data_IF_568866231763
#
_entry.id   IF_568866231763
#
_cell.length_a   1.000
_cell.length_b   1.000
_cell.length_c   1.000
_cell.angle_alpha   90.00
_cell.angle_beta   90.00
_cell.angle_gamma   90.00
#
_symmetry.space_group_name_H-M   'P 1'
#
loop_
_entity.id
_entity.type
_entity.pdbx_description
1 polymer ?
#
# COMPACT_ATOMS: atom_id res chain seq x y z
N UNK A 1 -26.32 20.28 57.22
CA UNK A 1 -26.59 19.69 55.86
C UNK A 1 -26.36 19.95 54.50
N UNK A 2 -25.11 19.73 54.28
CA UNK A 2 -24.31 19.78 53.02
C UNK A 2 -24.52 18.67 52.00
N UNK A 3 -25.31 18.58 51.28
CA UNK A 3 -25.60 17.44 50.37
C UNK A 3 -24.13 18.02 48.97
N UNK A 4 -23.37 17.26 48.94
CA UNK A 4 -22.50 17.05 48.20
C UNK A 4 -22.65 16.54 46.78
N UNK A 5 -23.19 17.05 45.55
CA UNK A 5 -23.29 16.25 44.51
C UNK A 5 -22.02 16.38 43.97
N UNK A 6 -21.79 14.79 43.59
CA UNK A 6 -20.60 14.65 42.54
C UNK A 6 -21.02 14.60 41.56
N UNK A 7 -20.73 15.31 40.54
CA UNK A 7 -21.01 15.35 38.98
C UNK A 7 -19.66 13.97 38.36
N UNK A 8 -19.82 13.24 38.06
CA UNK A 8 -19.40 12.15 37.25
C UNK A 8 -19.22 12.70 36.29
N UNK A 9 -17.84 13.20 35.63
CA UNK A 9 -18.05 13.81 33.80
C UNK A 9 -17.05 12.47 33.54
N UNK A 10 -18.19 11.76 32.82
CA UNK A 10 -17.90 10.78 31.53
C UNK A 10 -17.01 11.52 30.42
N UNK A 11 -15.72 11.09 30.52
CA UNK A 11 -14.86 11.65 29.38
C UNK A 11 -14.61 10.73 28.07
N UNK A 12 -15.58 11.13 27.27
CA UNK A 12 -15.36 9.90 25.84
C UNK A 12 -14.73 10.12 25.58
N UNK A 13 -12.75 9.42 25.88
CA UNK A 13 -12.10 9.44 24.66
C UNK A 13 -12.33 8.86 23.66
N UNK A 14 -12.85 9.72 22.46
CA UNK A 14 -13.02 9.81 21.01
C UNK A 14 -11.42 8.59 20.70
N UNK A 15 -11.82 7.19 20.62
CA UNK A 15 -10.93 6.27 19.88
C UNK A 15 -10.63 7.24 18.42
N UNK A 16 -9.98 7.62 17.63
CA UNK A 16 -9.80 7.81 16.69
C UNK A 16 -9.36 6.12 15.75
N UNK A 17 -9.91 5.66 15.41
CA UNK A 17 -9.62 4.25 14.53
C UNK A 17 -8.94 4.62 13.10
N UNK A 18 -7.16 4.56 13.88
CA UNK A 18 -6.56 4.55 12.48
C UNK A 18 -6.18 3.38 12.11
N UNK A 19 -7.15 3.65 10.75
CA UNK A 19 -7.38 2.29 10.06
C UNK A 19 -5.77 2.10 9.31
N UNK A 20 -5.36 1.03 10.05
CA UNK A 20 -3.94 0.59 9.57
C UNK A 20 -4.83 -0.65 8.75
N UNK A 21 -3.54 -0.51 7.60
CA UNK A 21 -3.95 -1.21 6.62
C UNK A 21 -3.82 -3.26 6.93
N UNK A 22 -4.69 -3.65 5.93
CA UNK A 22 -4.44 -5.31 5.95
C UNK A 22 -3.34 -5.83 5.22
N UNK A 23 -2.52 -6.51 6.00
CA UNK A 23 -1.34 -6.73 4.68
C UNK A 23 -2.03 -8.09 4.29
N UNK A 24 -3.17 -8.70 4.64
CA UNK A 24 -3.91 -10.31 3.69
C UNK A 24 -4.47 -9.29 2.54
N UNK A 25 -4.84 -8.81 2.27
CA UNK A 25 -5.09 -7.68 1.49
C UNK A 25 -4.56 -7.05 1.10
N UNK A 26 -3.78 -6.33 0.90
CA UNK A 26 -2.61 -5.98 0.55
C UNK A 26 -1.63 -6.86 -0.47
N UNK A 27 -1.64 -8.03 0.09
CA UNK A 27 -0.94 -9.04 -0.59
C UNK A 27 -1.81 -9.73 -1.91
N UNK A 28 -2.93 -9.25 -1.73
CA UNK A 28 -4.28 -10.24 -2.63
C UNK A 28 -4.12 -8.56 -3.94
N UNK A 29 -4.01 -7.38 -3.25
CA UNK A 29 -3.74 -6.21 -4.20
C UNK A 29 -2.28 -6.24 -5.10
N UNK A 30 -0.98 -6.48 -4.75
CA UNK A 30 0.13 -7.54 -5.21
C UNK A 30 -0.46 -8.07 -6.14
N UNK A 31 -0.86 -9.49 -5.72
CA UNK A 31 -1.13 -10.43 -6.81
C UNK A 31 -1.76 -9.85 -7.93
N UNK A 32 -2.98 -9.62 -7.27
CA UNK A 32 -4.03 -8.70 -8.96
C UNK A 32 -3.22 -7.99 -9.61
N UNK A 33 -2.30 -6.61 -8.98
CA UNK A 33 -2.06 -5.47 -9.78
C UNK A 33 -0.82 -5.54 -10.46
N UNK A 34 0.46 -6.12 -8.97
CA UNK A 34 2.13 -5.83 -9.38
C UNK A 34 2.40 -7.34 -10.12
N UNK A 35 2.01 -8.24 -9.84
CA UNK A 35 2.37 -9.34 -10.49
C UNK A 35 2.50 -9.58 -11.94
N UNK A 36 2.17 -9.09 -12.72
CA UNK A 36 2.46 -9.10 -14.42
C UNK A 36 3.82 -8.32 -14.73
N UNK A 37 4.31 -7.54 -13.81
CA UNK A 37 5.76 -6.88 -14.02
C UNK A 37 6.72 -7.15 -12.84
N UNK A 38 6.24 -7.67 -11.43
CA UNK A 38 7.67 -7.23 -10.28
C UNK A 38 7.04 -9.08 -9.87
N UNK A 39 7.81 -9.40 -9.08
CA UNK A 39 7.99 -10.78 -8.51
C UNK A 39 7.62 -10.55 -7.49
N UNK A 40 6.46 -11.49 -6.92
CA UNK A 40 5.80 -10.98 -5.97
C UNK A 40 6.50 -12.36 -4.88
N UNK A 41 6.74 -12.06 -3.77
CA UNK A 41 7.30 -13.45 -2.52
C UNK A 41 6.15 -14.01 -2.40
N UNK A 42 6.58 -15.52 -2.60
CA UNK A 42 5.38 -16.44 -2.41
C UNK A 42 5.06 -16.65 -3.31
N UNK A 43 4.68 -15.80 -4.30
CA UNK A 43 4.37 -16.73 -5.62
C UNK A 43 4.79 -17.10 -6.38
N UNK A 44 4.54 -18.03 -7.35
CA UNK A 44 5.12 -18.62 -8.65
C UNK A 44 5.29 -18.00 -9.76
N UNK A 45 5.17 -16.41 -10.15
CA UNK A 45 5.58 -15.66 -10.95
C UNK A 45 6.70 -15.61 -11.41
N UNK A 46 7.16 -15.08 -12.81
CA UNK A 46 8.45 -14.34 -12.92
C UNK A 46 8.78 -12.84 -13.02
N UNK A 47 7.77 -12.01 -13.44
CA UNK A 47 7.67 -10.78 -13.64
C UNK A 47 7.98 -10.53 -14.47
N UNK A 48 8.83 -9.57 -14.89
CA UNK A 48 9.60 -8.74 -16.30
C UNK A 48 10.74 -8.69 -16.16
N UNK A 49 12.31 -8.81 -17.01
CA UNK A 49 13.30 -8.65 -16.65
C UNK A 49 13.86 -7.40 -16.18
N UNK A 50 13.11 -6.61 -16.55
CA UNK A 50 13.22 -5.05 -16.44
C UNK A 50 12.67 -4.36 -14.80
N UNK A 51 11.91 -5.22 -14.01
CA UNK A 51 11.17 -4.80 -12.85
C UNK A 51 12.07 -5.23 -11.93
N UNK A 52 12.19 -4.91 -10.86
CA UNK A 52 12.99 -5.42 -9.74
C UNK A 52 11.31 -6.27 -8.91
N UNK A 53 12.03 -7.47 -8.18
CA UNK A 53 11.14 -8.02 -7.21
C UNK A 53 10.89 -7.22 -6.38
N UNK A 54 9.54 -7.36 -5.55
CA UNK A 54 9.49 -6.95 -4.11
C UNK A 54 10.24 -6.93 -3.42
N UNK A 55 11.06 -8.20 -3.02
CA UNK A 55 12.05 -8.61 -2.16
C UNK A 55 12.74 -7.50 -2.47
N UNK A 56 13.67 -7.26 -3.74
CA UNK A 56 15.12 -6.73 -3.97
C UNK A 56 14.72 -5.05 -3.58
N UNK A 57 13.34 -4.82 -4.01
CA UNK A 57 13.33 -3.08 -3.66
C UNK A 57 13.38 -3.01 -2.28
N UNK A 58 12.41 -4.11 -1.47
CA UNK A 58 12.58 -3.64 0.24
C UNK A 58 14.28 -3.82 0.72
N UNK A 59 14.88 -4.61 -0.22
CA UNK A 59 16.34 -4.99 0.45
C UNK A 59 17.26 -3.99 0.09
N UNK A 60 16.84 -3.32 -0.91
CA UNK A 60 17.78 -1.96 -1.33
C UNK A 60 18.59 -1.29 -0.63
N UNK A 61 19.84 -0.68 -0.45
CA UNK A 61 20.14 0.36 0.06
C UNK A 61 19.74 1.45 0.31
N UNK A 62 18.57 1.83 -0.41
CA UNK A 62 17.54 2.98 -0.45
C UNK A 62 17.07 2.95 0.72
N UNK A 63 17.67 3.87 1.71
CA UNK A 63 16.63 4.40 2.27
C UNK A 63 15.00 5.04 2.58
N UNK A 64 14.96 5.41 1.46
CA UNK A 64 13.78 5.62 0.59
C UNK A 64 12.47 4.73 -0.05
N UNK A 65 12.79 3.23 0.47
CA UNK A 65 12.16 2.09 -0.30
C UNK A 65 10.32 2.36 0.13
N UNK A 66 10.66 2.74 1.36
CA UNK A 66 9.29 2.92 1.66
C UNK A 66 8.14 3.74 1.14
N UNK A 67 9.04 4.56 1.23
CA UNK A 67 8.32 6.00 0.48
C UNK A 67 7.76 5.46 -0.81
N UNK A 68 9.02 5.05 -1.34
CA UNK A 68 8.71 4.60 -2.81
C UNK A 68 7.77 4.01 -3.46
N UNK A 69 7.34 2.52 -2.36
CA UNK A 69 6.14 2.40 -2.69
C UNK A 69 4.68 3.14 -1.92
N UNK A 70 4.72 3.73 -1.13
CA UNK A 70 3.78 5.03 -0.78
C UNK A 70 3.27 5.56 -2.06
N UNK A 71 4.09 6.16 -2.50
CA UNK A 71 4.05 6.94 -3.92
C UNK A 71 4.17 6.27 -5.61
N UNK A 72 4.69 4.99 -5.61
CA UNK A 72 4.74 4.26 -6.94
C UNK A 72 3.92 4.71 -8.06
N UNK A 73 2.91 5.11 -7.41
CA UNK A 73 1.98 5.58 -8.60
C UNK A 73 2.08 6.87 -9.56
N UNK A 74 3.01 7.49 -8.77
CA UNK A 74 3.97 8.53 -9.28
C UNK A 74 5.30 8.67 -10.15
N UNK A 75 5.43 7.39 -9.45
CA UNK A 75 6.88 6.93 -9.83
C UNK A 75 6.65 6.34 -11.61
N UNK A 76 8.04 6.85 -12.82
CA UNK A 76 7.94 6.14 -13.44
C UNK A 76 8.08 4.88 -13.91
N UNK A 77 7.65 3.82 -14.23
CA UNK A 77 6.63 3.74 -15.43
C UNK A 77 5.46 3.75 -14.90
N UNK A 78 4.85 3.49 -13.95
CA UNK A 78 3.25 3.37 -13.34
C UNK A 78 2.23 4.56 -13.67
N UNK A 79 2.85 5.95 -13.90
CA UNK A 79 2.05 6.87 -14.37
C UNK A 79 1.38 6.74 -15.46
N UNK A 80 1.98 5.79 -16.15
CA UNK A 80 1.18 5.29 -17.96
C UNK A 80 0.92 4.55 -18.38
N UNK A 81 0.54 3.66 -16.43
CA UNK A 81 -0.95 2.95 -17.15
C UNK A 81 -1.79 2.87 -15.33
N UNK A 82 -1.40 3.08 -14.22
CA UNK A 82 -1.77 3.16 -13.07
C UNK A 82 -2.47 4.16 -12.57
N UNK A 83 -3.89 4.08 -12.35
CA UNK A 83 -4.89 4.76 -11.72
C UNK A 83 -5.20 4.44 -10.51
N UNK A 84 -5.37 5.86 -9.19
CA UNK A 84 -5.71 5.59 -8.37
C UNK A 84 -7.26 5.69 -9.00
N UNK A 85 -8.43 4.94 -8.21
CA UNK A 85 -9.27 5.01 -8.85
C UNK A 85 -10.19 6.61 -8.15
N UNK A 86 -9.71 6.94 -6.88
CA UNK A 86 -10.48 8.47 -5.97
C UNK A 86 -9.25 10.02 -6.67
N UNK A 87 -8.30 9.63 -7.46
CA UNK A 87 -7.50 10.51 -8.02
C UNK A 87 -7.77 10.45 -9.07
N UNK A 88 -8.71 11.88 -9.36
CA UNK A 88 -9.55 12.08 -11.08
C UNK A 88 -8.75 12.57 -12.05
N UNK A 89 -7.42 11.79 -12.10
CA UNK A 89 -6.11 12.08 -12.81
C UNK A 89 -6.67 10.81 -13.85
N UNK A 90 -6.82 11.65 -15.10
CA UNK A 90 -6.66 10.41 -16.19
C UNK A 90 -5.42 10.52 -17.04
N UNK A 91 -4.40 9.61 -16.82
CA UNK A 91 -3.25 9.56 -17.32
C UNK A 91 -3.69 9.38 -18.90
N UNK A 92 -2.57 9.91 -19.89
CA UNK A 92 -2.72 9.17 -21.56
C UNK A 92 -2.08 8.05 -21.39
N UNK A 93 -3.12 7.04 -21.68
CA UNK A 93 -2.32 5.38 -22.15
C UNK A 93 -2.08 5.36 -23.04
N UNK A 94 -0.47 4.59 -23.37
CA UNK A 94 -0.28 4.33 -24.79
C UNK A 94 -1.35 3.55 -25.05
N UNK A 95 -1.86 3.29 -26.35
CA UNK A 95 -2.46 2.45 -27.29
C UNK A 95 -2.31 0.79 -26.73
N UNK A 96 -3.09 0.07 -26.68
CA UNK A 96 -3.43 -1.21 -26.23
C UNK A 96 -2.80 -1.52 -24.58
N UNK A 97 -2.29 -0.61 -24.21
CA UNK A 97 -2.63 -0.87 -22.74
C UNK A 97 -3.75 -0.75 -22.05
N UNK A 98 -3.88 -1.89 -21.41
CA UNK A 98 -5.45 -2.27 -20.12
C UNK A 98 -4.91 -1.33 -18.70
N UNK A 99 -5.36 -0.78 -18.78
CA UNK A 99 -5.22 0.23 -17.01
C UNK A 99 -5.17 -0.09 -15.62
N UNK A 100 -4.34 -0.28 -15.08
CA UNK A 100 -4.42 -0.82 -13.53
C UNK A 100 -5.03 -0.11 -12.55
N UNK A 101 -6.56 -0.40 -12.46
CA UNK A 101 -7.07 0.51 -11.05
C UNK A 101 -7.29 0.21 -10.01
N UNK A 102 -6.56 1.41 -8.91
CA UNK A 102 -6.53 0.70 -7.75
C UNK A 102 -7.31 1.83 -6.96
N UNK A 103 -7.96 1.58 -5.91
CA UNK A 103 -8.61 2.47 -5.17
C UNK A 103 -7.69 2.83 -3.89
N UNK A 104 -8.00 3.96 -3.36
CA UNK A 104 -6.99 4.30 -2.42
C UNK A 104 -6.83 3.85 -1.35
N UNK A 105 -8.12 3.40 -0.61
CA UNK A 105 -7.70 2.43 0.40
C UNK A 105 -6.88 1.00 0.52
N UNK A 106 -6.40 0.63 -1.35
CA UNK A 106 -6.30 -0.22 -1.48
C UNK A 106 -4.21 -0.03 -1.46
N UNK A 107 -3.98 1.08 -1.05
CA UNK A 107 -2.69 1.35 -1.08
C UNK A 107 -2.27 1.49 0.64
N UNK A 108 -3.24 1.36 1.45
CA UNK A 108 -3.10 1.53 2.80
C UNK A 108 -3.16 -0.05 3.04
N UNK A 109 -3.50 -0.59 2.39
CA UNK A 109 -3.53 -2.18 2.20
C UNK A 109 -1.80 -2.70 1.80
N UNK A 110 -1.58 -2.12 0.74
CA UNK A 110 -0.55 -2.06 0.45
C UNK A 110 1.07 -2.30 1.59
N UNK A 111 0.46 -1.01 2.05
CA UNK A 111 1.71 -0.82 2.74
C UNK A 111 1.74 -1.43 4.00
N UNK A 112 0.66 -2.21 4.06
CA UNK A 112 0.97 -3.10 5.31
C UNK A 112 1.54 -4.44 5.12
N UNK A 113 1.00 -4.63 3.50
CA UNK A 113 1.68 -5.73 3.21
C UNK A 113 3.61 -5.49 3.12
N UNK A 114 3.95 -4.43 2.56
CA UNK A 114 5.19 -4.08 2.51
C UNK A 114 6.00 -4.48 3.26
N UNK A 115 5.52 -3.76 4.54
CA UNK A 115 6.08 -3.69 6.18
C UNK A 115 6.14 -4.60 6.74
N UNK A 116 4.96 -5.86 6.44
CA UNK A 116 5.45 -7.24 7.27
C UNK A 116 6.44 -7.75 6.36
N UNK A 117 6.65 -7.66 5.22
CA UNK A 117 7.40 -8.67 4.06
C UNK A 117 9.04 -7.95 4.88
N UNK A 118 9.09 -6.63 5.15
CA UNK A 118 10.84 -6.28 5.51
C UNK A 118 10.62 -6.39 7.10
N UNK A 119 9.51 -6.64 8.07
CA UNK A 119 10.22 -6.82 9.12
C UNK A 119 10.67 -8.63 8.85
N UNK A 120 10.12 -9.32 7.77
CA UNK A 120 10.28 -10.81 7.78
C UNK A 120 11.80 -11.11 7.62
N UNK A 121 11.80 -10.11 6.22
CA UNK A 121 13.44 -10.31 5.45
C UNK A 121 14.71 -9.84 6.55
N UNK A 122 14.27 -9.01 7.39
CA UNK A 122 14.93 -8.69 8.52
C UNK A 122 15.64 -9.73 9.92
N UNK A 123 15.03 -10.97 10.31
CA UNK A 123 14.80 -11.96 10.31
C UNK A 123 15.92 -12.59 10.26
#
# INVERSE_FOLDING_TARGET
>A
MLRAALTIVFLFAGFATCHAGDAKKGEDVAIEHCRRCHVIPGQNNMGIGISPSIKAMIQSKATDWRHKFEVFYALRPHPSFVIIREFRTRPEFPLGITPVIIAVDDLDHLMAYVDLLAQELRK
#
